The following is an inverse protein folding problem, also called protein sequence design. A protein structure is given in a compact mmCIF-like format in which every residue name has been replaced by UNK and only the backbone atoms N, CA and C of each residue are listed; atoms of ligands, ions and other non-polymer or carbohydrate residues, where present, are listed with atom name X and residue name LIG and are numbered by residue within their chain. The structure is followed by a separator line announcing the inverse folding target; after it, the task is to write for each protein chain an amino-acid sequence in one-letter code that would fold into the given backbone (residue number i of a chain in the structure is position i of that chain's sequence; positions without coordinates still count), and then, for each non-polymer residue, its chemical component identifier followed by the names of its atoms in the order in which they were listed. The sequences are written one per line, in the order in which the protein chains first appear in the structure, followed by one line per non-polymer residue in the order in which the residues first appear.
data_IF_900069780293
#
_entry.id   IF_900069780293
#
_cell.length_a   1.000
_cell.length_b   1.000
_cell.length_c   1.000
_cell.angle_alpha   90.00
_cell.angle_beta   90.00
_cell.angle_gamma   90.00
#
_symmetry.space_group_name_H-M   'P 1'
#
loop_
_entity.id
_entity.type
_entity.pdbx_description
1 polymer ?
#
# COMPACT_ATOMS: atom_id res chain seq x y z
N UNK A 1 -29.70 7.20 -17.39
CA UNK A 1 -28.84 6.08 -18.04
C UNK A 1 -26.95 6.33 -17.26
N UNK A 2 -26.94 5.44 -16.47
CA UNK A 2 -25.93 5.18 -16.06
C UNK A 2 -24.55 4.77 -16.86
N UNK A 3 -23.52 5.71 -17.72
CA UNK A 3 -22.41 5.35 -18.42
C UNK A 3 -22.19 4.49 -17.76
N UNK A 4 -22.16 3.09 -18.31
CA UNK A 4 -21.30 1.71 -18.21
C UNK A 4 -19.65 2.14 -18.29
N UNK A 5 -19.10 2.79 -17.67
CA UNK A 5 -17.62 3.15 -17.87
C UNK A 5 -16.58 1.71 -17.77
N UNK A 6 -16.68 0.90 -18.63
CA UNK A 6 -16.21 -0.48 -18.70
C UNK A 6 -14.88 0.05 -19.04
N UNK A 7 -14.09 1.36 -18.95
CA UNK A 7 -12.98 1.72 -18.98
C UNK A 7 -11.50 1.02 -18.63
N UNK A 8 -10.60 0.46 -19.95
CA UNK A 8 -9.76 0.11 -19.64
C UNK A 8 -8.40 1.00 -18.97
N UNK A 9 -8.10 0.03 -17.57
CA UNK A 9 -7.08 0.31 -16.82
C UNK A 9 -5.73 0.81 -17.72
N UNK A 10 -5.43 2.25 -17.43
CA UNK A 10 -4.21 2.72 -18.60
C UNK A 10 -2.84 2.23 -17.72
N UNK A 11 -1.80 2.10 -18.38
CA UNK A 11 -1.06 1.15 -17.82
C UNK A 11 0.21 2.80 -17.13
N UNK A 12 -0.42 4.20 -17.50
CA UNK A 12 0.13 4.72 -16.43
C UNK A 12 -0.74 4.68 -14.76
N UNK A 13 -1.58 4.74 -14.62
CA UNK A 13 -2.88 4.49 -13.44
C UNK A 13 -2.14 3.42 -12.90
N UNK A 14 -1.85 2.03 -13.53
CA UNK A 14 -1.41 0.67 -13.06
C UNK A 14 0.01 1.02 -13.07
N UNK A 15 1.45 1.67 -13.47
CA UNK A 15 2.37 1.98 -13.44
C UNK A 15 2.67 3.06 -12.15
N UNK A 16 1.49 4.13 -11.42
CA UNK A 16 1.71 4.68 -10.26
C UNK A 16 1.10 3.94 -8.82
N UNK A 17 0.39 3.29 -9.23
CA UNK A 17 -0.55 2.23 -8.04
C UNK A 17 0.77 1.50 -7.62
N UNK A 18 1.23 1.10 -8.58
CA UNK A 18 2.30 -0.09 -8.12
C UNK A 18 3.43 0.58 -7.53
N UNK A 19 3.81 1.87 -8.18
CA UNK A 19 5.06 2.77 -7.64
C UNK A 19 4.40 2.55 -6.39
N UNK A 20 3.18 3.53 -5.98
CA UNK A 20 2.67 4.12 -4.85
C UNK A 20 2.83 2.90 -3.55
N UNK A 21 2.31 1.59 -3.79
CA UNK A 21 2.34 0.47 -3.34
C UNK A 21 3.92 -0.12 -2.37
N UNK A 22 4.73 0.16 -3.46
CA UNK A 22 5.99 -0.14 -3.56
C UNK A 22 6.86 1.00 -2.40
N UNK A 23 6.53 2.23 -2.84
CA UNK A 23 6.55 3.13 -2.02
C UNK A 23 6.47 3.75 -0.76
N UNK A 24 5.23 3.01 -0.06
CA UNK A 24 4.48 2.47 1.16
C UNK A 24 5.47 1.16 1.93
N UNK A 25 5.73 0.66 1.26
CA UNK A 25 6.53 -0.55 1.46
C UNK A 25 7.88 -0.81 1.68
N UNK A 26 8.68 0.36 0.91
CA UNK A 26 9.49 1.10 1.36
C UNK A 26 10.72 -0.44 0.48
N UNK A 27 10.13 -0.71 -0.33
CA UNK A 27 10.92 -1.96 -2.02
C UNK A 27 10.43 -1.39 -3.00
N UNK A 28 11.52 -1.21 -3.98
CA UNK A 28 11.51 -0.91 -5.34
C UNK A 28 11.19 -2.01 -6.03
N UNK A 29 10.73 -2.33 -6.70
CA UNK A 29 10.56 -3.65 -7.96
C UNK A 29 11.91 -3.34 -9.31
N UNK A 30 12.26 -4.50 -9.19
CA UNK A 30 13.05 -4.18 -10.58
C UNK A 30 12.22 -4.64 -11.80
N UNK A 31 11.25 -3.56 -12.10
CA UNK A 31 10.79 -3.86 -12.76
C UNK A 31 11.34 -2.84 -13.94
N UNK A 32 11.28 -3.81 -15.56
CA UNK A 32 11.54 -3.11 -16.23
C UNK A 32 10.23 -2.32 -17.20
N UNK A 33 9.61 -1.10 -16.60
CA UNK A 33 8.86 -0.10 -17.10
C UNK A 33 9.73 0.93 -18.83
N UNK A 34 8.42 0.95 -19.51
CA UNK A 34 9.25 1.74 -20.31
C UNK A 34 9.63 3.08 -19.93
N UNK A 35 10.55 4.40 -20.28
CA UNK A 35 10.61 5.15 -19.36
C UNK A 35 10.04 6.24 -19.46
N UNK A 36 8.27 6.56 -19.92
CA UNK A 36 7.51 6.98 -19.38
C UNK A 36 6.46 6.35 -18.17
N UNK A 37 6.39 5.02 -18.48
CA UNK A 37 5.54 4.60 -17.29
C UNK A 37 7.13 4.83 -15.97
N UNK A 38 8.07 4.34 -16.62
CA UNK A 38 9.08 4.41 -15.24
C UNK A 38 9.12 5.74 -14.73
N UNK A 39 8.57 6.94 -14.77
CA UNK A 39 8.75 8.49 -14.35
C UNK A 39 7.23 8.30 -13.36
N UNK A 40 6.19 7.47 -14.14
CA UNK A 40 4.90 7.74 -14.02
C UNK A 40 5.15 6.69 -12.23
N UNK A 41 6.03 5.48 -12.22
CA UNK A 41 6.06 4.92 -11.56
C UNK A 41 6.93 5.58 -10.39
N UNK A 42 8.08 6.03 -10.14
CA UNK A 42 8.77 6.53 -9.71
C UNK A 42 7.85 7.80 -8.95
N UNK A 43 7.36 8.47 -9.30
CA UNK A 43 6.24 8.80 -9.31
C UNK A 43 5.41 8.72 -8.00
N UNK A 44 4.47 7.87 -8.16
CA UNK A 44 3.88 7.21 -7.25
C UNK A 44 4.82 6.69 -6.32
N UNK A 45 5.83 6.33 -6.12
CA UNK A 45 6.91 5.91 -5.02
C UNK A 45 7.47 6.83 -4.40
N UNK A 46 7.57 7.93 -4.74
CA UNK A 46 7.61 8.98 -3.92
C UNK A 46 7.06 9.28 -2.88
N UNK A 47 5.38 9.70 -3.60
CA UNK A 47 4.43 9.73 -3.02
C UNK A 47 4.15 8.96 -1.45
N UNK A 48 4.19 7.48 -1.98
CA UNK A 48 3.95 6.38 -1.21
C UNK A 48 5.51 6.42 -0.15
N UNK A 49 6.66 6.75 -0.30
CA UNK A 49 7.71 7.01 0.80
C UNK A 49 7.14 7.55 1.24
N UNK A 50 6.33 9.05 1.31
CA UNK A 50 6.41 10.54 2.32
C UNK A 50 4.94 9.65 3.23
N UNK A 51 4.27 8.55 2.57
CA UNK A 51 3.24 8.60 3.80
C UNK A 51 3.47 6.32 4.31
N UNK A 52 4.69 6.32 3.67
CA UNK A 52 5.13 5.10 4.67
C UNK A 52 5.17 5.16 5.51
N UNK A 53 5.33 5.51 6.84
CA UNK A 53 5.71 5.55 8.03
C UNK A 53 4.30 5.63 8.86
N UNK A 54 3.45 6.25 8.31
CA UNK A 54 2.36 6.32 8.78
C UNK A 54 1.08 4.77 8.44
N UNK A 55 1.52 4.17 7.27
CA UNK A 55 0.71 3.09 7.31
C UNK A 55 1.57 1.84 7.50
N UNK A 56 2.61 1.41 7.29
CA UNK A 56 3.81 0.38 7.30
C UNK A 56 4.69 0.93 8.06
N UNK A 57 5.13 -0.08 9.10
CA UNK A 57 6.69 0.15 10.19
C UNK A 57 7.07 -1.22 9.81
N UNK A 58 8.44 -0.62 9.75
CA UNK A 58 9.57 -1.96 9.57
C UNK A 58 10.23 -2.07 10.62
N UNK A 59 10.20 -3.58 11.56
CA UNK A 59 10.85 -3.70 12.69
C UNK A 59 11.80 -5.10 12.55
N UNK A 60 12.69 -5.79 13.18
CA UNK A 60 13.33 -6.36 12.71
C UNK A 60 12.78 -7.45 11.83
N UNK A 61 13.21 -6.93 10.70
CA UNK A 61 13.11 -7.52 9.06
C UNK A 61 11.37 -7.77 8.96
N UNK A 62 10.54 -7.42 10.11
CA UNK A 62 8.88 -8.04 9.67
C UNK A 62 8.35 -5.85 9.44
N UNK A 63 7.63 -6.04 8.78
CA UNK A 63 6.74 -5.02 8.07
C UNK A 63 5.11 -5.33 8.84
N UNK A 64 4.72 -4.17 9.94
CA UNK A 64 3.76 -4.39 10.17
C UNK A 64 2.52 -2.73 9.84
N UNK A 65 1.63 -3.55 9.88
CA UNK A 65 0.04 -2.67 9.04
C UNK A 65 0.04 -1.82 10.14
N UNK A 66 0.05 -0.32 10.01
CA UNK A 66 -0.67 0.26 11.18
C UNK A 66 -2.21 0.70 10.90
N UNK A 67 -2.70 0.27 9.71
CA UNK A 67 -3.74 0.32 9.85
C UNK A 67 -5.07 -0.62 10.14
N UNK A 68 -4.10 -2.15 10.47
CA UNK A 68 -5.46 -2.89 10.86
C UNK A 68 -5.76 -2.80 11.92
N UNK A 69 -4.48 -1.35 13.48
CA UNK A 69 -5.00 -1.63 14.61
C UNK A 69 -5.77 -0.41 14.88
N UNK A 70 -6.71 0.28 14.20
CA UNK A 70 -7.59 1.16 14.05
C UNK A 70 -8.51 0.92 15.93
N UNK A 71 -8.98 -0.45 15.88
CA UNK A 71 -9.82 -0.83 17.16
C UNK A 71 -9.09 -1.02 18.32
N UNK A 72 -7.37 -1.59 17.61
CA UNK A 72 -6.52 -2.18 18.86
C UNK A 72 -5.56 -1.05 19.35
N UNK A 73 -5.54 -0.37 19.16
CA UNK A 73 -4.18 0.77 19.47
C UNK A 73 -3.42 0.09 20.49
N UNK A 74 -4.14 -0.12 21.64
CA UNK A 74 -3.35 -0.48 22.87
C UNK A 74 -2.34 -1.82 22.12
N UNK A 75 -2.39 -2.47 21.76
CA UNK A 75 -2.28 -3.87 21.09
C UNK A 75 -0.84 -3.39 20.07
N UNK A 76 -1.33 -2.85 18.77
CA UNK A 76 -0.49 -2.12 18.31
C UNK A 76 0.77 -1.63 18.55
N UNK A 77 0.49 -0.59 19.81
CA UNK A 77 1.67 0.32 20.43
C UNK A 77 2.56 -0.99 20.99
N UNK A 78 1.82 -1.56 22.01
CA UNK A 78 2.71 -2.79 22.17
C UNK A 78 3.59 -3.65 21.20
N UNK A 79 3.71 -3.99 20.41
CA UNK A 79 3.94 -4.54 19.55
C UNK A 79 4.90 -3.67 18.92
N UNK A 80 4.82 -2.61 18.67
CA UNK A 80 5.37 -1.38 18.16
C UNK A 80 6.73 -1.29 19.41
N UNK A 81 6.51 -1.09 20.65
CA UNK A 81 7.58 -1.30 21.51
C UNK A 81 8.64 -2.43 21.58
N UNK A 82 8.21 -3.33 21.36
CA UNK A 82 8.08 -4.88 21.43
C UNK A 82 10.14 -4.84 21.13
N UNK A 83 10.64 -5.33 21.61
CA UNK A 83 12.38 -5.25 21.35
C UNK A 83 12.52 -6.35 20.40
N UNK A 84 11.99 -7.78 20.49
CA UNK A 84 11.81 -7.98 19.54
C UNK A 84 10.53 -8.56 18.81
N UNK A 85 10.35 -8.87 17.58
CA UNK A 85 8.95 -9.44 17.13
C UNK A 85 9.53 -10.62 16.69
N UNK A 86 8.97 -11.94 17.02
CA UNK A 86 9.19 -12.98 17.20
C UNK A 86 8.25 -13.03 15.77
N UNK A 87 8.47 -13.90 14.60
CA UNK A 87 7.53 -14.35 13.74
C UNK A 87 6.40 -15.05 14.08
N UNK A 88 6.00 -15.33 14.97
CA UNK A 88 4.84 -15.76 15.92
C UNK A 88 3.55 -14.96 15.58
N UNK A 89 2.83 -14.91 14.78
CA UNK A 89 1.35 -13.73 14.93
C UNK A 89 1.21 -13.30 16.01
N UNK A 90 1.39 -12.03 16.10
CA UNK A 90 0.73 -11.44 17.19
C UNK A 90 -0.97 -10.75 16.94
N UNK A 91 -1.62 -11.22 17.99
CA UNK A 91 -2.76 -11.10 17.64
C UNK A 91 -3.54 -10.93 17.07
N UNK A 92 -5.08 -11.82 17.06
CA UNK A 92 -5.63 -11.40 16.59
C UNK A 92 -6.15 -9.84 15.56
N UNK A 93 -5.90 -9.20 14.14
CA UNK A 93 -6.21 -8.24 13.83
C UNK A 93 -5.61 -7.22 13.58
N UNK A 94 -4.02 -7.53 13.79
CA UNK A 94 -2.69 -6.40 13.11
C UNK A 94 -2.11 -7.16 12.25
N UNK A 95 -2.28 -7.24 10.72
CA UNK A 95 -1.69 -7.93 10.27
C UNK A 95 0.05 -7.54 9.43
N UNK A 96 0.86 -8.47 9.78
CA UNK A 96 2.43 -8.60 10.17
C UNK A 96 3.17 -9.63 8.98
N UNK A 97 3.87 -9.18 8.44
CA UNK A 97 4.57 -9.92 7.42
C UNK A 97 6.13 -9.55 7.16
N UNK A 98 6.88 -10.14 6.93
CA UNK A 98 8.14 -9.97 6.55
C UNK A 98 8.16 -9.81 5.02
N UNK A 99 7.01 -10.29 4.44
CA UNK A 99 7.11 -10.44 2.71
C UNK A 99 6.66 -9.15 2.65
N UNK A 100 6.87 -8.02 1.19
CA UNK A 100 7.01 -7.13 0.67
C UNK A 100 5.76 -7.38 -0.12
N UNK A 101 5.31 -8.20 -0.81
CA UNK A 101 4.55 -8.77 -1.68
C UNK A 101 2.73 -9.00 -0.81
N UNK A 102 3.12 -9.26 0.18
CA UNK A 102 2.05 -9.70 0.76
C UNK A 102 1.65 -8.87 1.49
N UNK A 103 2.38 -7.73 1.91
CA UNK A 103 2.08 -6.40 2.65
C UNK A 103 1.55 -5.64 1.19
N UNK A 104 1.51 -5.52 0.18
CA UNK A 104 1.47 -5.13 -0.66
C UNK A 104 -0.32 -5.56 -1.17
N UNK A 105 -0.44 -6.90 -1.29
CA UNK A 105 -1.51 -7.21 -1.50
C UNK A 105 -2.20 -7.19 0.08
N UNK A 106 -1.98 -7.12 1.22
CA UNK A 106 -3.39 -6.89 2.58
C UNK A 106 -3.56 -5.07 2.39
N UNK A 107 -2.50 -4.73 2.17
CA UNK A 107 -3.26 -3.35 1.49
C UNK A 107 -3.85 -2.77 0.91
N UNK A 108 -3.58 -3.69 -0.72
CA UNK A 108 -4.30 -3.57 -1.58
C UNK A 108 -5.87 -4.10 -1.53
N UNK A 109 -6.36 -5.11 -0.53
CA UNK A 109 -7.38 -5.80 -0.38
C UNK A 109 -8.36 -5.49 0.80
N UNK A 110 -7.59 -4.54 1.75
CA UNK A 110 -8.28 -4.61 3.01
C UNK A 110 -8.11 -2.76 3.44
N UNK A 111 -7.28 -2.54 3.12
CA UNK A 111 -6.57 -0.45 2.99
C UNK A 111 -7.52 -0.01 1.93
N UNK A 112 -7.41 -0.58 0.57
CA UNK A 112 -7.55 -0.08 -0.51
C UNK A 112 -8.36 1.78 -0.03
N UNK A 113 -9.32 1.79 0.39
CA UNK A 113 -10.21 2.87 0.40
C UNK A 113 -9.38 3.97 1.20
N UNK A 114 -8.59 3.49 2.36
CA UNK A 114 -7.61 4.42 3.14
C UNK A 114 -6.39 4.97 2.65
N UNK A 115 -6.35 4.21 1.70
CA UNK A 115 -4.84 4.01 0.73
C UNK A 115 -5.11 5.12 -0.20
N UNK A 116 -6.31 4.91 -0.84
CA UNK A 116 -6.81 6.01 -1.99
C UNK A 116 -6.87 7.55 -1.35
N UNK A 117 -6.88 7.73 0.01
CA UNK A 117 -7.14 8.92 0.27
C UNK A 117 -5.97 9.94 0.20
N UNK A 118 -5.12 9.00 0.13
CA UNK A 118 -3.46 9.89 0.34
C UNK A 118 -3.01 10.06 -1.36
N UNK A 119 -4.08 9.44 -2.10
CA UNK A 119 -3.34 9.92 -3.60
C UNK A 119 -4.00 11.56 -3.92
N UNK A 120 -3.57 11.96 -5.00
CA UNK A 120 -3.55 12.97 -5.79
C UNK A 120 -5.19 12.55 -6.36
N UNK A 121 -5.98 13.91 -6.38
CA UNK A 121 -7.57 13.69 -6.98
C UNK A 121 -7.54 13.11 -8.23
N UNK A 122 -6.77 13.27 -9.36
CA UNK A 122 -6.99 12.65 -10.87
C UNK A 122 -6.48 11.70 -10.48
N UNK A 123 -5.71 10.57 -9.40
CA UNK A 123 -5.84 9.01 -9.60
C UNK A 123 -6.72 8.52 -8.35
N UNK A 124 -7.08 9.08 -7.52
CA UNK A 124 -7.62 9.02 -6.53
C UNK A 124 -9.24 8.31 -7.59
N UNK A 125 -9.73 8.88 -8.08
CA UNK A 125 -10.60 9.54 -9.16
C UNK A 125 -11.12 8.49 -9.59
N UNK A 126 -9.73 8.13 -10.61
CA UNK A 126 -9.50 7.14 -11.45
C UNK A 126 -9.64 5.69 -11.04
N UNK A 127 -8.95 5.89 -9.64
CA UNK A 127 -9.19 4.26 -8.95
C UNK A 127 -10.52 3.80 -8.69
N UNK A 128 -11.61 4.84 -8.30
CA UNK A 128 -12.87 4.11 -7.91
C UNK A 128 -13.25 4.27 -8.73
N UNK A 129 -13.28 4.82 -10.10
CA UNK A 129 -13.84 4.16 -11.36
C UNK A 129 -13.73 2.98 -11.91
N UNK A 130 -12.46 2.40 -11.75
CA UNK A 130 -11.98 1.11 -12.16
C UNK A 130 -11.42 -0.10 -10.71
N UNK A 131 -12.71 -0.56 -10.28
CA UNK A 131 -12.39 -1.82 -9.42
C UNK A 131 -11.70 -2.76 -9.53
N UNK A 132 -11.45 -3.29 -10.73
CA UNK A 132 -10.56 -4.05 -10.89
C UNK A 132 -8.94 -3.78 -10.90
N UNK A 133 -8.70 -3.31 -10.11
CA UNK A 133 -7.29 -2.58 -9.68
C UNK A 133 -7.42 -3.21 -8.16
N UNK A 134 -8.32 -3.54 -7.55
CA UNK A 134 -8.54 -3.95 -5.92
C UNK A 134 -7.61 -5.91 -5.79
#
# INVERSE_FOLDING_TARGET
MIPSCSGKITDELEAFNKGFLSGIVGVSPKRRWTKKLDKVFNEGYALGQKVSREIVVRKNGCLICKLCGASKKAALMKLLKAESISKRRYGRGIFTTSSPQQMKRHLNREHFNIITTYLPGKYAQKLYTYPTIR
#
